data_IF_766545549536
#
_entry.id   IF_766545549536
#
_cell.length_a   1.000
_cell.length_b   1.000
_cell.length_c   1.000
_cell.angle_alpha   90.00
_cell.angle_beta   90.00
_cell.angle_gamma   90.00
#
_symmetry.space_group_name_H-M   'P 1'
#
loop_
_entity.id
_entity.type
_entity.pdbx_description
1 polymer ?
#
# COMPACT_ATOMS: atom_id res chain seq x y z
N UNK A 1 23.45 -8.52 3.48
CA UNK A 1 22.67 -7.19 3.24
C UNK A 1 21.42 -7.30 2.35
N UNK A 2 20.13 -7.51 3.50
CA UNK A 2 18.52 -7.79 2.40
C UNK A 2 17.68 -7.05 2.90
N UNK A 3 17.61 -6.37 3.58
CA UNK A 3 16.32 -5.58 3.73
C UNK A 3 16.17 -4.30 3.33
N UNK A 4 17.16 -3.95 2.18
CA UNK A 4 17.32 -2.89 1.34
C UNK A 4 16.52 -2.42 -0.14
N UNK A 5 15.42 -3.50 -0.22
CA UNK A 5 15.30 -3.72 -1.81
C UNK A 5 13.84 -2.70 -1.58
N UNK A 6 13.55 -3.20 -0.86
CA UNK A 6 11.70 -2.58 -0.85
C UNK A 6 11.42 -1.47 -0.63
N UNK A 7 12.42 -0.57 -0.17
CA UNK A 7 12.82 0.80 0.62
C UNK A 7 13.08 1.60 -0.61
N UNK A 8 14.09 0.98 -1.35
CA UNK A 8 14.45 1.40 -3.07
C UNK A 8 13.26 1.43 -4.07
N UNK A 9 12.72 0.17 -4.01
CA UNK A 9 11.73 0.10 -4.73
C UNK A 9 10.71 1.05 -4.90
N UNK A 10 10.08 1.46 -3.53
CA UNK A 10 9.39 2.60 -3.22
C UNK A 10 9.59 3.64 -3.89
N UNK A 11 10.89 3.88 -3.16
CA UNK A 11 11.75 5.17 -3.94
C UNK A 11 11.53 5.46 -5.24
N UNK A 12 11.97 4.26 -6.30
CA UNK A 12 11.92 3.88 -7.79
C UNK A 12 10.13 4.44 -8.14
N UNK A 13 9.31 4.07 -7.18
CA UNK A 13 8.07 4.19 -7.90
C UNK A 13 7.19 5.10 -7.47
N UNK A 14 7.90 5.77 -6.26
CA UNK A 14 7.30 7.60 -5.82
C UNK A 14 8.08 8.28 -7.17
N UNK A 15 8.74 7.76 -7.76
CA UNK A 15 9.27 8.60 -8.95
C UNK A 15 8.58 8.84 -10.21
N UNK A 16 8.07 7.47 -10.47
CA UNK A 16 7.02 7.53 -11.58
C UNK A 16 5.55 7.89 -11.00
N UNK A 17 5.64 8.35 -10.21
CA UNK A 17 4.33 9.53 -9.60
C UNK A 17 4.28 10.65 -10.49
N UNK A 18 3.14 10.76 -11.55
CA UNK A 18 3.21 12.03 -12.31
C UNK A 18 2.37 13.19 -11.97
N UNK A 19 1.27 12.76 -10.51
CA UNK A 19 0.55 14.11 -9.75
C UNK A 19 -0.83 13.61 -10.50
N UNK A 20 -1.23 12.92 -11.35
CA UNK A 20 -2.04 12.72 -11.83
C UNK A 20 -3.08 11.20 -10.75
N UNK A 21 -3.97 11.61 -10.00
CA UNK A 21 -4.83 10.51 -9.09
C UNK A 21 -4.74 9.59 -9.90
N UNK A 22 -5.52 9.33 -11.28
CA UNK A 22 -5.74 8.35 -11.86
C UNK A 22 -4.93 7.06 -12.33
N UNK A 23 -3.29 8.01 -12.84
CA UNK A 23 -2.98 7.28 -13.29
C UNK A 23 -1.18 6.33 -12.11
N UNK A 24 -1.33 7.66 -10.86
CA UNK A 24 -0.69 6.99 -10.05
C UNK A 24 -1.46 6.29 -9.38
N UNK A 25 -2.70 5.92 -9.24
CA UNK A 25 -3.68 4.60 -8.41
C UNK A 25 -2.83 3.36 -8.53
N UNK A 26 -2.60 2.85 -9.62
CA UNK A 26 -1.25 1.29 -9.11
C UNK A 26 -0.64 1.76 -8.92
N UNK A 27 0.18 2.68 -9.03
CA UNK A 27 1.58 2.83 -8.45
C UNK A 27 1.42 3.26 -7.23
N UNK A 28 0.51 4.05 -6.69
CA UNK A 28 0.10 4.27 -5.01
C UNK A 28 -0.30 2.89 -4.49
N UNK A 29 -0.61 2.53 -5.09
CA UNK A 29 -1.65 0.78 -4.62
C UNK A 29 0.19 0.23 -3.83
N UNK A 30 0.63 -0.02 -5.01
CA UNK A 30 2.45 -0.72 -5.56
C UNK A 30 2.76 -0.16 -3.57
N UNK A 31 3.22 1.07 -4.02
CA UNK A 31 3.72 1.84 -3.01
C UNK A 31 3.55 1.45 -1.35
N UNK A 32 1.93 1.46 -1.43
CA UNK A 32 1.09 1.06 -0.07
C UNK A 32 1.56 -0.71 0.34
N UNK A 33 1.48 -1.30 -0.35
CA UNK A 33 1.51 -2.88 -0.23
C UNK A 33 3.33 -3.18 0.21
N UNK A 34 4.10 -2.40 -0.86
CA UNK A 34 5.95 -2.58 -0.10
C UNK A 34 5.84 -1.53 0.89
N UNK A 35 5.16 -0.93 1.50
CA UNK A 35 4.84 -0.37 2.59
C UNK A 35 4.47 -0.68 3.93
N UNK A 36 3.62 -1.78 3.64
CA UNK A 36 2.79 -2.59 4.86
C UNK A 36 4.07 -3.65 4.73
N UNK A 37 4.87 -4.16 3.70
CA UNK A 37 5.76 -5.60 3.73
C UNK A 37 6.88 -5.14 4.61
N UNK A 38 7.19 -4.00 4.42
CA UNK A 38 8.58 -3.04 4.88
C UNK A 38 8.16 -2.70 6.54
N UNK A 39 7.16 -1.94 6.39
CA UNK A 39 6.84 -1.99 8.21
C UNK A 39 6.57 -3.01 8.65
N UNK A 40 6.11 -4.01 8.50
CA UNK A 40 5.65 -5.58 8.67
C UNK A 40 3.85 -5.27 9.59
N UNK A 41 3.19 -4.35 9.20
CA UNK A 41 1.71 -3.80 9.60
C UNK A 41 0.73 -4.67 8.42
N UNK A 42 0.09 -5.92 9.26
CA UNK A 42 -0.72 -5.96 8.27
C UNK A 42 -1.87 -5.38 8.33
N UNK A 43 -2.47 -5.58 7.06
CA UNK A 43 -3.54 -4.64 6.40
C UNK A 43 -4.50 -4.69 7.82
N UNK A 44 -4.97 -3.37 7.84
CA UNK A 44 -6.24 -2.88 8.77
C UNK A 44 -7.04 -4.44 8.97
N UNK A 45 -7.17 -5.05 9.86
CA UNK A 45 -8.58 -6.29 10.41
C UNK A 45 -9.39 -5.90 9.44
N UNK A 46 -10.05 -6.00 8.32
CA UNK A 46 -11.27 -5.76 8.07
C UNK A 46 -11.62 -6.77 8.30
N UNK A 47 -12.65 -6.66 9.74
CA UNK A 47 -13.80 -6.78 10.88
C UNK A 47 -14.28 -5.28 9.68
N UNK A 48 -14.62 -6.01 8.77
CA UNK A 48 -15.73 -5.67 7.39
C UNK A 48 -16.87 -5.89 8.68
N UNK A 49 -16.95 -5.69 10.09
CA UNK A 49 -18.54 -6.43 10.68
C UNK A 49 -19.78 -5.26 9.95
N UNK A 50 -19.98 -5.16 8.47
CA UNK A 50 -21.49 -5.31 8.54
C UNK A 50 -22.41 -6.57 8.68
N UNK A 51 -22.35 -6.17 10.31
CA UNK A 51 -23.52 -7.12 10.90
C UNK A 51 -24.73 -6.25 10.60
N UNK A 52 -25.16 -6.50 8.92
CA UNK A 52 -26.83 -6.18 8.16
C UNK A 52 -27.03 -7.06 8.76
N UNK A 53 -27.58 -7.43 9.72
CA UNK A 53 -28.88 -8.31 10.43
C UNK A 53 -29.25 -7.54 11.87
N UNK A 54 -29.87 -6.76 12.15
CA UNK A 54 -30.22 -6.02 13.47
C UNK A 54 -31.46 -5.35 13.36
N UNK A 55 -32.20 -5.78 12.53
CA UNK A 55 -33.99 -5.19 12.77
C UNK A 55 -34.77 -5.05 11.45
#
# INVERSE_FOLDING_TARGET
METSNLSTEIESLKTKLTGNMMEDMEIRDQIHNLEMKLKGVKPEDSHFDCIGCGS
#
